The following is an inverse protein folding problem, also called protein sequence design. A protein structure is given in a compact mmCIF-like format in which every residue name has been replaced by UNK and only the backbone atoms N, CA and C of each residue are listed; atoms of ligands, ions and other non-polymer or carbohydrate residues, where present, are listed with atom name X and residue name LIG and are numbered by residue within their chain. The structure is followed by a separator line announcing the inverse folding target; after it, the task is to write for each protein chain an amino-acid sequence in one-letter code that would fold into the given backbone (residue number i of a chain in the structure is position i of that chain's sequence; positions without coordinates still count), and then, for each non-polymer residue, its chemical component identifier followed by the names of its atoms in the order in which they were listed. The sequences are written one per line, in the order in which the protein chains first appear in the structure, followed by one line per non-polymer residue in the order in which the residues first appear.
data_IF_939989446846
#
_entry.id   IF_939989446846
#
_cell.length_a   1.000
_cell.length_b   1.000
_cell.length_c   1.000
_cell.angle_alpha   90.00
_cell.angle_beta   90.00
_cell.angle_gamma   90.00
#
_symmetry.space_group_name_H-M   'P 1'
#
loop_
_entity.id
_entity.type
_entity.pdbx_description
1 polymer ?
#
# COMPACT_ATOMS: atom_id res chain seq x y z
N UNK A 1 38.11 10.63 -28.23
CA UNK A 1 37.36 9.89 -27.09
C UNK A 1 36.88 10.53 -26.29
N UNK A 2 35.66 10.61 -26.41
CA UNK A 2 34.76 11.46 -25.20
C UNK A 2 34.73 10.67 -24.17
N UNK A 3 34.71 11.10 -23.30
CA UNK A 3 35.06 10.20 -22.44
C UNK A 3 33.80 9.90 -21.16
N UNK A 4 32.86 8.67 -21.76
CA UNK A 4 31.81 8.14 -21.14
C UNK A 4 31.87 8.39 -19.23
N UNK A 5 31.48 9.55 -18.67
CA UNK A 5 31.81 9.49 -17.54
C UNK A 5 30.71 8.92 -16.78
N UNK A 6 31.76 7.87 -16.24
CA UNK A 6 31.63 6.78 -15.39
C UNK A 6 30.13 6.89 -14.88
N UNK A 7 28.96 6.00 -14.37
CA UNK A 7 28.15 6.00 -13.59
C UNK A 7 28.21 5.80 -12.14
N UNK A 8 28.13 6.80 -11.02
CA UNK A 8 28.65 6.27 -9.64
C UNK A 8 27.18 4.96 -9.44
N UNK A 9 26.19 4.85 -9.76
CA UNK A 9 24.95 4.12 -9.69
C UNK A 9 24.41 3.61 -10.12
N UNK A 10 23.98 1.91 -10.36
CA UNK A 10 23.35 1.62 -11.16
C UNK A 10 21.91 0.95 -10.05
N UNK A 11 20.67 1.27 -10.59
CA UNK A 11 19.20 1.34 -9.77
C UNK A 11 18.36 0.23 -10.53
N UNK A 12 18.07 -0.93 -10.28
CA UNK A 12 17.45 -1.96 -10.77
C UNK A 12 16.25 -1.62 -10.22
N UNK A 13 14.93 -1.71 -10.79
CA UNK A 13 13.17 -1.18 -10.44
C UNK A 13 13.16 0.53 -10.36
N UNK A 14 11.72 0.79 -11.27
CA UNK A 14 11.26 1.86 -11.22
C UNK A 14 10.16 2.40 -10.22
N UNK A 15 10.23 0.97 -9.09
CA UNK A 15 9.25 1.26 -8.26
C UNK A 15 9.46 2.58 -7.27
N UNK A 16 8.60 2.69 -5.87
CA UNK A 16 8.66 4.15 -5.19
C UNK A 16 10.07 3.94 -4.35
N UNK A 17 10.71 2.77 -4.37
CA UNK A 17 11.23 2.74 -3.28
C UNK A 17 13.35 2.57 -4.30
N UNK A 18 12.83 2.31 -5.66
CA UNK A 18 14.02 2.59 -6.59
C UNK A 18 14.27 4.15 -7.06
N UNK A 19 12.89 4.75 -7.04
CA UNK A 19 12.53 6.21 -7.32
C UNK A 19 13.46 7.22 -5.84
N UNK A 20 13.21 6.70 -5.00
CA UNK A 20 13.43 7.59 -4.00
C UNK A 20 14.85 7.45 -3.78
N UNK A 21 15.47 6.18 -3.77
CA UNK A 21 17.40 5.75 -3.79
C UNK A 21 17.62 6.64 -4.72
N UNK A 22 17.78 6.43 -6.19
CA UNK A 22 17.96 7.75 -7.03
C UNK A 22 17.66 9.07 -6.70
N UNK A 23 17.17 9.80 -6.55
CA UNK A 23 16.59 10.70 -6.18
C UNK A 23 17.65 10.90 -4.68
N UNK A 24 17.65 10.23 -4.01
CA UNK A 24 18.70 10.62 -2.69
C UNK A 24 20.04 10.73 -3.12
N UNK A 25 20.50 10.16 -4.20
CA UNK A 25 21.95 9.53 -4.59
C UNK A 25 22.42 10.81 -5.39
N UNK A 26 20.96 11.23 -6.58
CA UNK A 26 21.18 12.63 -7.06
C UNK A 26 21.00 13.77 -6.37
N UNK A 27 20.65 14.05 -5.13
CA UNK A 27 20.34 15.22 -4.66
C UNK A 27 22.17 15.44 -3.94
N UNK A 28 22.76 14.26 -3.64
CA UNK A 28 24.49 14.44 -3.40
C UNK A 28 25.16 14.68 -4.41
N UNK A 29 24.58 14.76 -5.46
CA UNK A 29 25.66 15.01 -6.43
C UNK A 29 26.01 13.49 -7.50
N UNK A 30 25.60 12.33 -7.10
CA UNK A 30 26.13 10.91 -7.61
C UNK A 30 25.16 11.40 -9.20
N UNK A 31 25.66 10.43 -10.38
CA UNK A 31 24.99 10.11 -11.27
C UNK A 31 24.55 8.37 -11.67
N UNK A 32 23.19 8.89 -11.41
CA UNK A 32 22.67 8.02 -11.48
C UNK A 32 21.49 7.14 -12.75
N UNK A 33 21.62 5.74 -12.75
CA UNK A 33 20.63 5.13 -13.74
C UNK A 33 19.85 4.51 -12.93
N UNK A 34 18.16 4.77 -13.26
CA UNK A 34 17.55 3.98 -12.82
C UNK A 34 17.20 2.97 -14.30
N UNK A 35 17.19 1.61 -14.21
CA UNK A 35 16.46 0.78 -15.11
C UNK A 35 15.11 0.21 -14.46
N UNK A 36 13.93 -0.06 -15.56
CA UNK A 36 12.84 -0.35 -14.81
C UNK A 36 12.18 -1.51 -16.70
N UNK A 37 11.95 -2.62 -15.54
CA UNK A 37 11.92 -3.63 -17.14
C UNK A 37 10.67 -3.46 -18.00
N UNK A 38 9.40 -2.60 -17.13
CA UNK A 38 8.28 -2.13 -17.99
C UNK A 38 8.48 -1.11 -18.54
N UNK A 39 7.35 -0.72 -19.17
CA UNK A 39 6.61 0.72 -20.22
C UNK A 39 6.52 1.47 -19.17
N UNK A 40 6.56 1.02 -17.70
CA UNK A 40 6.01 2.43 -16.89
C UNK A 40 6.57 2.47 -15.59
N UNK A 41 6.61 3.56 -15.03
CA UNK A 41 7.54 3.50 -13.58
C UNK A 41 6.22 2.85 -12.67
N UNK A 42 6.82 3.47 -10.98
CA UNK A 42 5.84 3.11 -10.05
C UNK A 42 5.75 1.07 -9.31
N UNK A 43 6.21 0.78 -10.31
CA UNK A 43 5.61 -0.80 -9.61
C UNK A 43 4.33 -0.67 -9.99
N UNK A 44 3.74 -1.39 -8.15
CA UNK A 44 2.73 -1.83 -7.43
C UNK A 44 1.99 -0.26 -7.46
N UNK A 45 2.26 0.89 -7.50
CA UNK A 45 1.45 2.07 -7.61
C UNK A 45 1.17 2.71 -8.94
N UNK A 46 0.05 2.29 -9.43
CA UNK A 46 -0.40 2.41 -10.94
C UNK A 46 -1.67 2.71 -11.03
N UNK A 47 -2.16 3.26 -11.97
CA UNK A 47 -3.38 3.42 -12.74
C UNK A 47 -3.75 4.00 -13.70
N UNK A 48 -4.60 2.33 -14.47
CA UNK A 48 -5.07 2.74 -15.60
C UNK A 48 -6.49 3.70 -15.98
N UNK A 49 -6.39 3.77 -17.01
CA UNK A 49 -7.34 5.06 -17.98
C UNK A 49 -7.92 3.79 -18.42
N UNK A 50 -9.63 3.83 -18.22
CA UNK A 50 -10.59 2.80 -18.87
C UNK A 50 -11.98 3.89 -19.03
N UNK A 51 -12.35 4.28 -19.91
CA UNK A 51 -13.28 4.85 -20.56
C UNK A 51 -13.61 6.30 -20.18
N UNK A 52 -12.29 6.59 -19.61
CA UNK A 52 -12.18 7.98 -19.19
C UNK A 52 -12.36 7.84 -17.87
N UNK A 53 -12.04 7.01 -17.03
CA UNK A 53 -12.39 6.60 -15.55
C UNK A 53 -10.97 6.39 -15.82
N UNK A 54 -10.29 6.38 -14.28
CA UNK A 54 -9.30 6.47 -13.53
C UNK A 54 -9.07 5.69 -12.80
N UNK A 55 -8.40 4.17 -12.51
CA UNK A 55 -8.70 2.44 -11.75
C UNK A 55 -7.41 2.37 -11.09
N UNK A 56 -7.00 3.14 -10.58
CA UNK A 56 -6.10 2.15 -9.18
C UNK A 56 -5.89 0.62 -9.32
N UNK A 57 -4.72 0.26 -9.72
CA UNK A 57 -4.79 -1.66 -9.46
C UNK A 57 -4.46 -1.43 -8.18
N UNK A 58 -5.86 -2.56 -7.98
CA UNK A 58 -5.66 -2.42 -6.13
C UNK A 58 -6.37 -1.26 -5.34
N UNK A 59 -7.23 -1.64 -4.35
CA UNK A 59 -7.66 -0.43 -3.53
C UNK A 59 -6.16 -0.12 -2.82
N UNK A 60 -5.79 1.08 -3.27
CA UNK A 60 -4.55 1.74 -2.84
C UNK A 60 -5.07 3.10 -1.79
N UNK A 61 -4.54 3.27 -1.12
CA UNK A 61 -5.14 4.54 -0.26
C UNK A 61 -3.04 5.69 0.04
N UNK A 62 -3.32 6.65 -0.16
CA UNK A 62 -2.11 7.66 0.30
C UNK A 62 -2.71 7.95 2.20
N UNK A 63 -1.64 7.94 3.33
CA UNK A 63 -1.63 8.54 3.82
C UNK A 63 -1.04 10.04 4.37
N UNK A 64 -1.60 10.92 4.20
CA UNK A 64 -1.24 12.66 4.33
C UNK A 64 -0.03 12.31 5.57
N UNK A 65 -0.05 11.63 6.28
CA UNK A 65 0.46 11.51 7.51
C UNK A 65 2.01 10.96 7.03
N UNK A 66 2.17 10.42 6.04
CA UNK A 66 3.24 9.52 6.05
C UNK A 66 4.68 10.55 5.92
N UNK A 67 5.71 10.74 7.05
CA UNK A 67 6.63 10.95 7.29
C UNK A 67 7.83 10.89 6.19
N UNK A 68 7.91 10.04 5.25
CA UNK A 68 8.92 9.89 3.89
C UNK A 68 7.97 10.65 3.14
N UNK A 69 6.65 10.30 2.98
CA UNK A 69 5.84 10.83 1.59
C UNK A 69 5.94 12.78 1.87
N UNK A 70 5.78 13.19 2.68
CA UNK A 70 6.36 14.54 2.96
C UNK A 70 7.60 15.19 3.20
N UNK A 71 8.41 13.87 3.05
CA UNK A 71 10.31 14.26 2.80
C UNK A 71 10.07 14.12 1.13
N UNK A 72 9.46 13.22 0.42
CA UNK A 72 9.34 13.36 -0.53
C UNK A 72 8.96 14.05 -1.81
N UNK A 73 7.51 14.36 -1.75
CA UNK A 73 6.30 14.85 -2.30
C UNK A 73 5.95 16.36 -2.17
N UNK A 74 5.69 17.02 -2.54
CA UNK A 74 5.28 18.28 -2.76
C UNK A 74 3.07 17.79 -3.14
N UNK A 75 2.74 17.70 -1.54
CA UNK A 75 1.78 17.28 -1.69
C UNK A 75 0.41 18.08 -1.92
N UNK A 76 1.02 19.71 -2.10
CA UNK A 76 -0.37 20.54 -3.27
C UNK A 76 -0.54 20.22 -4.72
N UNK A 77 0.95 19.93 -5.00
CA UNK A 77 0.39 19.60 -6.57
C UNK A 77 -0.08 18.20 -6.76
N UNK A 78 -0.18 17.41 -5.81
CA UNK A 78 -0.92 16.09 -5.85
C UNK A 78 -2.61 16.49 -6.18
N UNK A 79 -2.92 17.52 -5.63
CA UNK A 79 -4.17 17.97 -5.25
C UNK A 79 -5.15 16.31 -4.62
N UNK A 80 -4.49 16.69 -3.45
CA UNK A 80 -5.19 15.32 -2.80
C UNK A 80 -6.59 15.42 -1.83
N UNK A 81 -7.44 14.32 -3.12
CA UNK A 81 -8.94 14.41 -2.41
C UNK A 81 -8.75 13.66 -0.56
N UNK A 82 -9.81 13.60 0.18
CA UNK A 82 -9.92 12.74 1.84
C UNK A 82 -10.61 11.89 1.69
N UNK A 83 -10.65 10.71 2.28
CA UNK A 83 -11.39 10.11 3.15
C UNK A 83 -12.17 10.46 4.20
N UNK A 84 -13.74 10.51 4.11
CA UNK A 84 -13.48 10.99 5.91
C UNK A 84 -13.39 9.97 6.85
N UNK A 85 -12.92 10.34 8.40
CA UNK A 85 -12.60 9.82 9.04
C UNK A 85 -13.44 9.37 10.02
N UNK A 86 -13.61 7.13 9.31
CA UNK A 86 -14.31 6.42 10.06
C UNK A 86 -14.41 5.47 8.07
N UNK A 87 -15.58 4.43 8.62
CA UNK A 87 -16.03 3.46 7.79
C UNK A 87 -17.67 3.37 7.89
N UNK A 88 -18.16 2.99 6.75
CA UNK A 88 -19.32 2.08 6.85
C UNK A 88 -18.80 0.75 7.19
N UNK A 89 -19.57 -0.14 8.05
CA UNK A 89 -19.03 -1.53 8.40
C UNK A 89 -20.41 -2.08 7.82
N UNK A 90 -20.42 -2.83 6.64
CA UNK A 90 -21.50 -3.98 6.79
C UNK A 90 -21.33 -5.14 7.35
N UNK A 91 -22.53 -5.38 8.46
CA UNK A 91 -23.13 -6.62 9.19
C UNK A 91 -24.03 -7.10 8.66
N UNK A 92 -24.31 -8.26 7.61
CA UNK A 92 -25.44 -8.91 6.62
C UNK A 92 -26.08 -7.28 6.18
N UNK A 93 -26.74 -6.98 6.12
CA UNK A 93 -27.52 -5.82 5.31
C UNK A 93 -27.79 -4.87 5.88
N UNK A 94 -26.94 -4.60 7.02
CA UNK A 94 -26.59 -3.57 8.13
C UNK A 94 -25.69 -2.65 7.47
N UNK A 95 -25.46 -1.72 7.41
CA UNK A 95 -24.65 -0.40 7.66
C UNK A 95 -24.64 0.37 8.87
N UNK A 96 -23.43 -0.10 9.57
CA UNK A 96 -22.98 0.67 11.02
C UNK A 96 -21.77 1.22 10.62
N UNK A 97 -21.96 2.59 10.92
CA UNK A 97 -20.88 4.18 11.37
C UNK A 97 -20.11 3.83 12.25
N UNK A 98 -18.36 3.59 12.18
CA UNK A 98 -17.45 3.53 12.85
C UNK A 98 -17.01 5.35 12.30
N UNK A 99 -16.63 6.14 13.11
CA UNK A 99 -15.66 7.18 13.23
C UNK A 99 -14.71 7.72 14.06
N UNK A 100 -13.88 8.27 13.72
CA UNK A 100 -12.87 9.12 15.00
C UNK A 100 -13.43 9.91 15.64
N UNK A 101 -13.58 9.57 17.04
CA UNK A 101 -14.50 10.35 17.81
C UNK A 101 -13.87 12.18 17.83
N UNK A 102 -12.34 12.42 17.85
CA UNK A 102 -11.67 13.70 17.38
C UNK A 102 -12.10 14.10 16.27
N UNK A 103 -12.25 14.05 15.37
CA UNK A 103 -12.40 14.27 13.94
C UNK A 103 -13.92 14.18 13.85
N UNK A 104 -14.66 13.16 14.09
CA UNK A 104 -16.24 13.20 13.60
C UNK A 104 -17.37 12.70 14.85
N UNK A 105 -17.06 13.41 15.71
CA UNK A 105 -17.83 12.95 17.11
C UNK A 105 -19.22 12.59 17.42
N UNK A 106 -20.13 13.58 16.07
CA UNK A 106 -21.60 13.29 16.01
C UNK A 106 -21.42 11.44 15.40
N UNK A 107 -20.88 11.31 14.80
CA UNK A 107 -20.80 10.22 13.92
C UNK A 107 -20.22 8.74 14.51
N UNK A 108 -19.07 9.68 15.73
CA UNK A 108 -18.60 8.50 16.99
C UNK A 108 -20.04 8.12 17.99
N UNK A 109 -20.57 9.26 17.99
CA UNK A 109 -21.84 9.02 19.32
C UNK A 109 -22.38 7.69 18.78
N UNK A 110 -23.28 8.32 17.46
CA UNK A 110 -23.97 6.97 16.77
C UNK A 110 -23.63 5.87 16.55
N UNK A 111 -22.27 5.51 16.16
CA UNK A 111 -21.77 4.24 16.23
C UNK A 111 -21.43 3.45 17.50
N UNK A 112 -21.26 4.14 18.92
CA UNK A 112 -21.38 3.82 19.83
C UNK A 112 -23.02 3.18 20.79
N UNK A 113 -23.93 4.23 20.02
CA UNK A 113 -25.27 4.06 20.54
C UNK A 113 -25.82 2.54 19.37
N UNK A 114 -24.93 2.54 18.27
CA UNK A 114 -25.23 1.33 17.06
C UNK A 114 -24.53 0.20 17.83
N UNK A 115 -23.79 0.04 19.03
CA UNK A 115 -23.44 -0.84 19.37
C UNK A 115 -22.14 -1.24 19.30
N UNK A 116 -21.76 -0.98 17.92
CA UNK A 116 -20.05 -1.79 17.29
C UNK A 116 -18.80 -1.28 18.31
N UNK A 117 -18.72 -0.20 19.07
CA UNK A 117 -17.75 -0.43 19.65
C UNK A 117 -18.17 -0.59 21.11
N UNK A 118 -17.79 -1.35 22.30
CA UNK A 118 -18.39 -0.93 23.58
C UNK A 118 -17.21 0.39 24.27
N UNK A 119 -18.18 0.61 25.19
CA UNK A 119 -17.55 2.13 25.91
C UNK A 119 -16.34 1.43 26.64
N UNK A 120 -15.83 0.54 27.10
CA UNK A 120 -14.57 -0.03 27.30
C UNK A 120 -13.70 0.02 26.19
N UNK A 121 -14.06 -0.93 25.06
CA UNK A 121 -13.43 -0.93 23.94
C UNK A 121 -12.62 0.52 23.65
N UNK A 122 -13.67 1.49 23.29
CA UNK A 122 -13.97 2.85 23.46
C UNK A 122 -12.35 4.24 23.76
N UNK A 123 -12.37 3.52 25.51
CA UNK A 123 -11.34 3.95 26.07
C UNK A 123 -10.29 3.61 26.03
N UNK A 124 -10.08 1.99 25.81
CA UNK A 124 -8.50 1.50 25.14
C UNK A 124 -8.49 1.90 23.96
N UNK A 125 -8.82 2.22 22.98
CA UNK A 125 -8.59 2.57 22.17
C UNK A 125 -7.97 4.12 21.73
N UNK A 126 -9.01 4.73 22.49
CA UNK A 126 -8.18 6.37 23.18
C UNK A 126 -6.86 6.61 23.98
N UNK A 127 -6.62 5.25 24.34
CA UNK A 127 -5.16 4.91 25.35
C UNK A 127 -4.09 4.87 24.15
N UNK A 128 -4.32 3.59 23.38
CA UNK A 128 -3.96 3.06 21.82
C UNK A 128 -3.28 4.36 21.36
N UNK A 129 -4.43 4.74 20.80
CA UNK A 129 -4.07 5.92 19.80
C UNK A 129 -2.85 7.28 20.71
N UNK A 130 -3.45 7.80 22.18
CA UNK A 130 -2.54 8.68 22.86
C UNK A 130 -1.24 8.06 22.92
N UNK A 131 -0.93 7.11 23.55
CA UNK A 131 0.12 6.14 23.31
C UNK A 131 1.14 5.56 22.29
N UNK A 132 0.11 5.50 20.95
CA UNK A 132 1.45 5.71 19.86
C UNK A 132 1.65 6.86 19.14
N UNK A 133 0.76 7.70 19.31
CA UNK A 133 1.14 9.59 19.05
C UNK A 133 2.42 9.84 20.29
N UNK A 134 2.41 9.94 21.23
CA UNK A 134 3.68 9.77 21.69
C UNK A 134 5.04 9.71 21.53
N UNK A 135 4.45 7.90 21.13
CA UNK A 135 6.16 7.37 20.64
C UNK A 135 6.26 7.85 19.43
N UNK A 136 5.68 8.14 18.24
CA UNK A 136 5.81 8.90 17.39
C UNK A 136 6.33 10.01 17.39
N UNK A 137 5.84 10.67 18.54
CA UNK A 137 6.59 12.23 18.80
C UNK A 137 7.86 11.96 19.27
N UNK A 138 8.15 10.82 20.01
CA UNK A 138 9.31 10.70 20.55
C UNK A 138 10.57 9.55 19.62
N UNK A 139 9.96 9.83 18.45
CA UNK A 139 10.95 8.68 17.16
C UNK A 139 11.01 7.34 17.54
N UNK A 140 10.55 6.84 18.94
CA UNK A 140 10.72 5.39 18.85
C UNK A 140 9.30 4.44 18.46
N UNK A 141 8.37 4.82 17.69
CA UNK A 141 7.37 4.03 16.96
C UNK A 141 7.78 3.40 15.69
N UNK A 142 8.03 2.24 15.54
CA UNK A 142 8.43 1.30 14.65
C UNK A 142 10.23 0.43 15.23
N UNK A 143 10.79 0.77 16.25
CA UNK A 143 11.89 0.52 16.83
C UNK A 143 11.26 -0.83 17.57
N UNK A 144 11.56 -1.83 17.48
CA UNK A 144 11.28 -3.13 17.61
C UNK A 144 12.20 -4.00 17.98
N UNK A 145 13.89 -3.00 18.16
CA UNK A 145 15.34 -3.82 18.38
C UNK A 145 14.54 -4.92 19.66
N UNK A 146 14.85 -6.18 19.68
CA UNK A 146 15.04 -6.58 20.85
C UNK A 146 13.41 -6.85 21.87
N UNK A 147 12.42 -6.44 21.44
CA UNK A 147 11.34 -7.15 21.66
C UNK A 147 10.90 -8.35 20.95
N UNK A 148 10.18 -9.37 21.66
CA UNK A 148 9.10 -10.34 21.23
C UNK A 148 8.45 -9.64 19.64
N UNK A 149 8.43 -10.79 19.18
CA UNK A 149 7.92 -10.20 17.54
C UNK A 149 6.50 -10.78 17.81
N UNK A 150 5.32 -10.04 18.34
CA UNK A 150 3.85 -10.97 18.04
C UNK A 150 3.17 -10.26 17.01
N UNK A 151 1.81 -10.84 16.49
CA UNK A 151 1.07 -10.23 15.84
C UNK A 151 0.42 -9.87 16.33
N UNK A 152 -0.62 -8.34 15.33
CA UNK A 152 -1.62 -7.64 15.75
C UNK A 152 -2.66 -8.06 16.80
N UNK A 153 -3.18 -9.23 16.47
CA UNK A 153 -4.13 -10.09 17.20
C UNK A 153 -3.78 -10.30 18.52
N UNK A 154 -2.30 -10.77 19.05
CA UNK A 154 -2.43 -11.10 20.20
C UNK A 154 -1.81 -9.80 21.19
N UNK A 155 -0.83 -8.98 20.30
CA UNK A 155 -1.26 -7.67 21.14
C UNK A 155 -2.38 -6.62 21.26
N UNK A 156 -3.50 -6.59 20.79
CA UNK A 156 -4.74 -6.50 21.18
C UNK A 156 -5.39 -7.11 21.97
N UNK A 157 -5.37 -8.64 22.30
CA UNK A 157 -5.92 -9.27 23.35
C UNK A 157 -5.03 -9.26 24.55
N UNK A 158 -3.56 -9.06 24.65
CA UNK A 158 -3.02 -8.69 25.79
C UNK A 158 -3.24 -7.17 26.30
N UNK A 159 -3.31 -6.46 25.94
CA UNK A 159 -4.01 -5.29 26.00
C UNK A 159 -5.79 -5.01 26.51
N UNK A 160 -6.16 -6.30 26.43
CA UNK A 160 -7.64 -6.85 26.93
C UNK A 160 -8.80 -5.91 26.06
N UNK A 161 -8.13 -5.98 25.22
CA UNK A 161 -9.79 -5.56 23.79
C UNK A 161 -10.24 -6.68 23.80
N UNK A 162 -11.62 -6.47 23.79
CA UNK A 162 -12.67 -7.52 23.55
C UNK A 162 -12.95 -8.08 22.52
N UNK A 163 -12.98 -9.66 21.96
CA UNK A 163 -12.98 -10.47 21.12
C UNK A 163 -14.09 -9.48 19.85
N UNK A 164 -15.24 -9.14 20.83
CA UNK A 164 -16.22 -8.53 19.84
C UNK A 164 -15.64 -7.22 18.92
N UNK A 165 -14.96 -6.36 19.32
CA UNK A 165 -14.46 -5.36 18.90
C UNK A 165 -13.36 -5.69 17.90
N UNK A 166 -12.16 -6.55 18.31
CA UNK A 166 -11.44 -7.17 17.21
C UNK A 166 -12.25 -7.75 15.87
N UNK A 167 -13.25 -8.37 15.92
CA UNK A 167 -13.84 -8.82 14.81
C UNK A 167 -14.88 -7.83 14.40
N UNK A 168 -15.91 -6.67 14.90
CA UNK A 168 -16.11 -5.75 14.34
C UNK A 168 -15.45 -4.31 13.78
N UNK A 169 -14.13 -4.23 14.22
CA UNK A 169 -13.83 -2.85 13.68
C UNK A 169 -12.44 -3.40 13.32
N UNK A 170 -11.36 -4.30 14.03
CA UNK A 170 -9.76 -4.22 13.52
C UNK A 170 -9.73 -5.12 12.41
N UNK A 171 -10.42 -6.46 12.44
CA UNK A 171 -10.09 -7.26 11.80
C UNK A 171 -11.07 -6.69 10.54
N UNK A 172 -12.42 -6.10 10.24
CA UNK A 172 -12.36 -5.39 8.62
C UNK A 172 -11.66 -4.71 8.03
N UNK A 173 -11.43 -3.32 9.25
CA UNK A 173 -10.61 -2.53 8.49
C UNK A 173 -9.00 -3.03 8.21
N UNK A 174 -8.25 -3.20 9.38
CA UNK A 174 -7.54 -3.57 8.98
C UNK A 174 -6.71 -4.63 8.11
N UNK A 175 -7.34 -5.70 8.56
CA UNK A 175 -7.66 -6.68 7.58
C UNK A 175 -7.72 -6.84 5.82
N UNK A 176 -8.68 -5.27 5.38
CA UNK A 176 -8.58 -4.42 4.04
C UNK A 176 -7.14 -3.93 4.09
N UNK A 177 -6.76 -3.45 5.15
CA UNK A 177 -5.22 -2.49 5.14
C UNK A 177 -4.45 -3.78 4.44
N UNK A 178 -4.32 -4.56 5.24
CA UNK A 178 -3.10 -5.72 5.20
C UNK A 178 -3.68 -6.77 4.67
N UNK A 179 -4.66 -7.26 3.45
CA UNK A 179 -5.31 -8.08 2.32
C UNK A 179 -4.67 -9.29 3.57
N UNK A 180 -5.18 -9.26 4.51
CA UNK A 180 -5.44 -10.52 5.34
C UNK A 180 -6.75 -10.77 6.43
N UNK A 181 -6.64 -11.87 7.05
CA UNK A 181 -7.58 -12.26 8.03
C UNK A 181 -7.06 -12.50 9.19
N UNK A 182 -7.55 -12.37 10.52
CA UNK A 182 -6.84 -12.86 11.94
C UNK A 182 -5.71 -11.65 12.57
N UNK A 183 -5.64 -10.46 11.70
CA UNK A 183 -4.68 -9.82 11.84
C UNK A 183 -3.31 -10.37 12.64
N UNK A 184 -2.92 -10.98 11.77
CA UNK A 184 -1.46 -11.80 11.98
C UNK A 184 -0.43 -11.44 11.52
N UNK A 185 -0.51 -10.06 10.67
CA UNK A 185 0.47 -8.70 10.66
C UNK A 185 1.14 -8.47 12.01
N UNK A 186 2.56 -8.16 11.66
CA UNK A 186 3.10 -7.72 12.80
C UNK A 186 2.67 -6.19 13.78
N UNK A 187 2.92 -6.66 15.32
CA UNK A 187 2.10 -5.68 15.69
C UNK A 187 2.91 -3.98 15.27
N UNK A 188 4.01 -4.15 15.45
CA UNK A 188 4.68 -2.67 14.67
C UNK A 188 4.41 -2.06 13.70
N UNK A 189 4.03 -3.28 12.85
CA UNK A 189 3.41 -2.53 11.60
C UNK A 189 1.96 -2.13 11.51
N UNK A 190 1.09 -2.93 12.15
CA UNK A 190 0.13 -1.80 13.05
C UNK A 190 -0.25 -1.17 14.00
N UNK A 191 0.74 -0.71 14.72
CA UNK A 191 1.15 0.38 15.45
C UNK A 191 1.36 1.74 15.04
N UNK A 192 2.24 1.06 13.97
CA UNK A 192 2.68 2.82 12.69
C UNK A 192 1.44 3.00 11.75
N UNK A 193 1.00 1.95 10.99
CA UNK A 193 -0.20 1.93 10.09
C UNK A 193 -1.61 2.74 10.83
N UNK A 194 -1.76 2.34 12.26
CA UNK A 194 -2.73 2.93 12.93
C UNK A 194 -2.53 4.53 13.68
N UNK A 195 -1.38 4.93 13.68
CA UNK A 195 -0.65 5.96 14.13
C UNK A 195 -0.53 7.40 12.73
N UNK A 196 -0.47 6.16 11.57
CA UNK A 196 -0.57 7.67 10.35
C UNK A 196 -2.17 7.96 10.56
N UNK A 197 -2.91 6.74 10.38
CA UNK A 197 -4.77 7.09 10.29
C UNK A 197 -4.87 7.98 11.49
N UNK A 198 -4.46 8.33 12.97
CA UNK A 198 -4.96 8.89 13.88
C UNK A 198 -4.02 9.99 13.69
N UNK A 199 -2.79 10.11 13.25
CA UNK A 199 -2.58 11.79 12.66
C UNK A 199 -3.19 12.07 11.44
N UNK A 200 -3.18 11.53 10.45
CA UNK A 200 -3.57 12.14 9.26
C UNK A 200 -5.19 11.59 8.66
N UNK A 201 -5.28 11.32 6.83
CA UNK A 201 -6.27 11.04 6.78
C UNK A 201 -5.64 9.70 5.46
N UNK A 202 -6.74 9.05 5.04
CA UNK A 202 -6.67 8.63 3.83
C UNK A 202 -6.57 9.59 2.67
N UNK A 203 -6.04 9.56 1.32
CA UNK A 203 -6.12 10.25 0.42
C UNK A 203 -5.94 9.72 -0.97
N UNK A 204 -6.57 10.12 -1.79
CA UNK A 204 -5.95 9.70 -3.44
C UNK A 204 -5.89 11.14 -4.01
N UNK A 205 -4.94 11.14 -4.67
CA UNK A 205 -4.36 12.14 -5.61
C UNK A 205 -5.63 12.49 -6.65
N UNK A 206 -5.77 13.65 -7.32
CA UNK A 206 -6.93 13.79 -8.20
C UNK A 206 -6.44 12.62 -9.66
N UNK A 207 -5.23 12.62 -10.05
CA UNK A 207 -4.89 12.14 -11.31
C UNK A 207 -4.16 10.66 -11.06
N UNK A 208 -5.01 10.07 -9.98
CA UNK A 208 -5.06 8.40 -9.87
C UNK A 208 -3.41 8.39 -8.73
N UNK A 209 -3.30 7.35 -8.43
CA UNK A 209 -2.19 6.86 -7.87
C UNK A 209 -0.91 6.75 -8.37
N UNK A 210 -1.02 6.65 -9.54
CA UNK A 210 0.36 6.89 -10.69
C UNK A 210 0.77 8.08 -10.68
N UNK A 211 0.02 9.11 -10.12
CA UNK A 211 0.51 10.52 -9.87
C UNK A 211 1.79 10.45 -9.03
N UNK A 212 1.95 10.01 -8.14
CA UNK A 212 2.70 9.37 -6.87
C UNK A 212 4.45 9.19 -7.52
N UNK A 213 4.69 8.53 -8.25
CA UNK A 213 5.54 7.92 -8.68
C UNK A 213 6.00 8.76 -9.47
N UNK A 214 4.78 9.80 -10.82
CA UNK A 214 5.38 10.53 -11.98
C UNK A 214 5.79 11.64 -11.21
N UNK A 215 5.63 12.37 -9.84
CA UNK A 215 6.37 13.30 -9.29
C UNK A 215 7.29 13.47 -9.10
N UNK A 216 7.79 11.89 -8.62
CA UNK A 216 9.28 11.68 -8.08
C UNK A 216 10.38 11.66 -9.20
N UNK A 217 9.47 10.78 -10.21
CA UNK A 217 10.21 10.56 -11.35
C UNK A 217 10.36 12.21 -12.33
N UNK A 218 9.61 12.78 -12.53
CA UNK A 218 10.23 14.21 -12.89
C UNK A 218 10.90 15.42 -11.89
N UNK A 219 11.58 14.43 -10.76
CA UNK A 219 12.09 15.34 -10.75
C UNK A 219 14.06 14.65 -10.54
N UNK A 220 13.87 13.48 -11.52
CA UNK A 220 15.18 13.64 -11.65
C UNK A 220 15.69 13.33 -12.70
N UNK A 221 16.76 13.72 -12.99
CA UNK A 221 17.83 14.22 -14.38
C UNK A 221 17.14 13.30 -15.89
N UNK A 222 16.64 14.14 -16.90
CA UNK A 222 16.30 13.71 -17.93
C UNK A 222 16.47 12.37 -18.79
N UNK A 223 18.10 12.10 -18.23
CA UNK A 223 18.78 10.69 -18.53
C UNK A 223 18.78 9.50 -17.32
N UNK A 224 18.17 10.14 -16.53
CA UNK A 224 18.82 9.30 -15.12
C UNK A 224 17.26 7.86 -15.02
N UNK A 225 16.48 7.90 -15.88
CA UNK A 225 15.56 7.32 -15.91
C UNK A 225 15.21 6.50 -17.55
N UNK A 226 15.44 4.91 -17.43
CA UNK A 226 15.45 3.94 -18.76
C UNK A 226 13.80 3.24 -18.35
N UNK A 227 13.03 3.40 -19.12
CA UNK A 227 11.64 2.25 -19.17
C UNK A 227 12.28 1.64 -20.10
N UNK A 228 11.58 -0.11 -19.95
CA UNK A 228 11.65 -0.96 -21.38
C UNK A 228 12.52 -1.81 -21.07
N UNK A 229 13.37 -1.64 -19.51
CA UNK A 229 14.70 -2.29 -20.02
C UNK A 229 14.63 -3.27 -18.66
N UNK A 230 14.67 -4.64 -18.87
CA UNK A 230 14.64 -5.71 -17.75
C UNK A 230 16.12 -6.08 -18.30
N UNK A 231 16.48 -6.01 -16.68
CA UNK A 231 18.12 -6.85 -16.02
C UNK A 231 17.78 -8.00 -16.04
N UNK A 232 18.81 -9.00 -16.87
CA UNK A 232 19.12 -10.14 -16.79
C UNK A 232 20.14 -10.44 -15.67
N UNK A 233 20.97 -9.80 -15.69
CA UNK A 233 21.71 -10.53 -14.87
C UNK A 233 22.56 -8.93 -14.02
N UNK A 234 23.28 -9.47 -12.54
CA UNK A 234 23.64 -8.39 -11.53
C UNK A 234 24.77 -8.85 -10.77
N UNK A 235 25.73 -8.60 -11.52
CA UNK A 235 26.72 -8.87 -10.88
C UNK A 235 27.61 -7.47 -10.07
N UNK A 236 28.89 -7.30 -8.91
CA UNK A 236 29.16 -6.59 -9.01
C UNK A 236 30.46 -5.38 -9.66
N UNK A 237 29.65 -4.69 -9.60
CA UNK A 237 30.31 -3.01 -10.61
C UNK A 237 29.38 -3.58 -12.45
N UNK A 238 28.33 -4.40 -12.50
CA UNK A 238 28.27 -4.67 -13.65
C UNK A 238 26.49 -5.13 -14.11
N UNK A 239 26.20 -4.60 -14.75
CA UNK A 239 24.63 -4.95 -14.95
C UNK A 239 24.42 -5.02 -16.52
N UNK A 240 23.82 -6.91 -16.98
CA UNK A 240 23.56 -6.77 -18.06
C UNK A 240 22.09 -6.98 -18.34
N UNK A 241 21.66 -6.44 -19.55
CA UNK A 241 19.91 -6.50 -20.33
C UNK A 241 19.85 -7.45 -20.87
N UNK A 242 18.46 -8.08 -21.05
CA UNK A 242 18.25 -8.68 -21.59
C UNK A 242 18.76 -8.95 -22.73
N UNK A 243 18.50 -7.32 -23.65
CA UNK A 243 18.78 -6.83 -24.87
C UNK A 243 20.23 -7.10 -25.25
N UNK A 244 21.06 -7.54 -24.10
CA UNK A 244 22.61 -7.65 -24.32
C UNK A 244 23.62 -6.51 -24.23
N UNK A 245 22.85 -5.18 -23.83
CA UNK A 245 23.56 -4.49 -23.35
C UNK A 245 24.40 -4.44 -22.00
N UNK A 246 25.61 -3.79 -21.54
CA UNK A 246 25.82 -4.07 -20.68
C UNK A 246 25.98 -2.59 -20.14
N UNK A 247 26.05 -2.35 -18.78
CA UNK A 247 26.43 -0.95 -18.02
C UNK A 247 27.09 -1.00 -16.78
N UNK A 248 28.15 -0.25 -16.67
CA UNK A 248 28.88 -0.65 -15.34
C UNK A 248 28.81 0.75 -14.48
N UNK A 249 28.77 0.81 -13.49
CA UNK A 249 28.93 1.60 -12.15
C UNK A 249 29.69 1.17 -10.86
N UNK A 250 29.93 2.04 -9.69
CA UNK A 250 30.53 1.78 -8.83
C UNK A 250 29.51 0.84 -7.71
N UNK A 251 28.28 1.06 -7.76
CA UNK A 251 27.07 0.43 -6.82
C UNK A 251 26.50 0.33 -7.53
N UNK A 252 25.91 -0.90 -7.43
CA UNK A 252 24.07 -1.46 -7.82
C UNK A 252 23.85 -1.66 -7.02
N UNK A 253 22.37 -1.05 -7.15
CA UNK A 253 21.21 -1.07 -6.37
C UNK A 253 20.09 -1.92 -6.63
N UNK A 254 19.56 -2.86 -6.33
CA UNK A 254 18.66 -4.22 -6.73
C UNK A 254 17.28 -3.36 -5.92
N UNK A 255 16.68 -2.71 -6.82
CA UNK A 255 15.16 -2.26 -5.78
C UNK A 255 14.04 -2.70 -6.83
N UNK A 256 13.98 -3.93 -6.76
CA UNK A 256 12.54 -4.72 -7.09
C UNK A 256 12.11 -5.19 -6.28
N UNK A 257 10.95 -6.36 -6.57
CA UNK A 257 10.43 -6.91 -5.79
C UNK A 257 11.19 -8.28 -4.90
N UNK A 258 10.60 -8.58 -3.94
CA UNK A 258 11.56 -9.68 -3.39
C UNK A 258 11.76 -11.07 -3.84
N UNK A 259 11.03 -11.41 -5.03
CA UNK A 259 11.15 -12.70 -5.91
C UNK A 259 12.34 -12.26 -6.81
N UNK A 260 12.04 -10.88 -7.79
CA UNK A 260 13.02 -10.77 -8.48
C UNK A 260 14.38 -10.21 -7.99
N UNK A 261 14.07 -10.39 -6.81
CA UNK A 261 15.67 -9.71 -6.16
C UNK A 261 16.25 -10.96 -5.73
N UNK A 262 15.85 -11.98 -5.74
CA UNK A 262 15.88 -13.58 -4.98
C UNK A 262 16.86 -14.22 -6.56
N UNK A 263 16.05 -13.58 -7.76
CA UNK A 263 16.60 -14.14 -9.18
C UNK A 263 17.51 -13.54 -9.74
N UNK A 264 17.66 -12.31 -9.19
CA UNK A 264 18.97 -11.07 -9.54
C UNK A 264 20.19 -11.49 -8.93
N UNK A 265 20.26 -11.97 -7.94
CA UNK A 265 21.26 -11.94 -6.76
C UNK A 265 21.23 -13.21 -5.91
N UNK A 266 21.04 -14.70 -6.68
CA UNK A 266 20.67 -16.18 -5.75
C UNK A 266 21.83 -16.44 -4.72
N UNK A 267 22.95 -15.38 -4.70
CA UNK A 267 24.18 -15.60 -3.70
C UNK A 267 24.33 -14.78 -2.85
N UNK A 268 23.55 -14.05 -2.93
CA UNK A 268 23.34 -13.00 -2.32
C UNK A 268 21.96 -12.57 -1.49
N UNK A 269 20.87 -13.06 -2.14
CA UNK A 269 19.60 -13.31 -1.14
C UNK A 269 19.12 -14.13 -0.49
N UNK A 270 19.15 -14.42 0.47
CA UNK A 270 19.36 -15.96 0.91
C UNK A 270 17.43 -16.37 0.68
N UNK A 271 17.45 -17.68 0.28
CA UNK A 271 16.36 -18.18 0.14
C UNK A 271 15.21 -17.82 1.16
N UNK A 272 15.50 -17.61 2.64
CA UNK A 272 14.37 -18.04 3.16
C UNK A 272 13.85 -16.50 3.27
N UNK A 273 14.57 -15.38 2.87
CA UNK A 273 14.07 -14.32 2.46
C UNK A 273 13.01 -14.20 1.21
N UNK A 274 12.80 -14.97 0.36
CA UNK A 274 12.42 -15.47 -0.91
C UNK A 274 11.13 -16.32 -0.33
N UNK A 275 11.14 -16.80 0.27
CA UNK A 275 10.19 -18.01 1.15
C UNK A 275 8.80 -17.11 1.55
N UNK A 276 8.75 -16.37 1.03
CA UNK A 276 7.22 -15.27 1.94
C UNK A 276 6.32 -15.10 0.66
N UNK A 277 5.16 -15.21 1.59
CA UNK A 277 3.52 -15.46 0.50
C UNK A 277 3.73 -14.26 0.14
N UNK A 278 3.03 -13.75 -0.66
CA UNK A 278 2.19 -12.79 -1.89
C UNK A 278 0.54 -12.51 -1.13
N UNK A 279 0.44 -11.42 -0.89
CA UNK A 279 -0.76 -11.41 -0.42
C UNK A 279 -1.40 -10.31 -1.50
N UNK A 280 -2.62 -11.21 -2.31
CA UNK A 280 -3.16 -10.86 -3.52
C UNK A 280 -4.67 -9.89 -3.17
N UNK A 281 -5.02 -9.27 -3.91
CA UNK A 281 -6.59 -9.34 -4.05
C UNK A 281 -6.99 -9.14 -5.83
N UNK A 282 -8.07 -8.72 -6.28
CA UNK A 282 -8.84 -8.37 -7.51
C UNK A 282 -9.84 -7.06 -7.08
N UNK A 283 -9.63 -6.52 -7.97
CA UNK A 283 -10.41 -5.03 -7.71
C UNK A 283 -11.43 -5.14 -9.05
N UNK A 284 -12.75 -5.14 -8.55
CA UNK A 284 -13.67 -5.23 -9.77
C UNK A 284 -14.21 -3.87 -9.91
N UNK A 285 -14.32 -2.77 -10.94
CA UNK A 285 -14.37 -1.47 -10.97
C UNK A 285 -16.00 -1.24 -11.93
N UNK A 286 -16.79 -0.85 -11.86
CA UNK A 286 -17.79 -0.02 -12.02
C UNK A 286 -18.38 1.42 -12.62
N UNK A 287 -18.81 1.58 -13.12
CA UNK A 287 -19.54 3.19 -13.38
C UNK A 287 -20.75 3.11 -13.40
N UNK A 288 -21.35 4.36 -12.83
CA UNK A 288 -22.77 4.54 -12.38
C UNK A 288 -23.27 6.06 -12.27
N UNK A 289 -24.37 6.18 -12.52
CA UNK A 289 -24.63 7.48 -12.76
C UNK A 289 -24.47 8.84 -11.40
N UNK A 290 -24.81 7.74 -10.29
CA UNK A 290 -24.73 8.59 -8.85
C UNK A 290 -23.53 7.32 -8.23
N UNK A 291 -23.44 8.03 -7.35
CA UNK A 291 -22.27 7.31 -5.98
C UNK A 291 -23.35 6.66 -5.05
N UNK A 292 -23.23 5.25 -4.62
CA UNK A 292 -23.89 4.80 -3.91
C UNK A 292 -23.58 5.11 -2.52
N UNK A 293 -22.76 5.24 -2.03
CA UNK A 293 -22.00 6.20 -0.73
C UNK A 293 -22.40 7.36 -0.50
N UNK A 294 -22.85 8.94 -1.57
CA UNK A 294 -22.99 9.85 -1.59
C UNK A 294 -21.79 10.56 -0.63
N UNK A 295 -21.01 10.36 -0.46
CA UNK A 295 -19.64 10.72 0.41
C UNK A 295 -18.67 9.78 0.39
N UNK A 296 -17.20 10.45 0.82
CA UNK A 296 -15.69 10.04 0.41
C UNK A 296 -15.31 9.24 1.47
N UNK A 297 -16.43 8.03 1.73
CA UNK A 297 -16.20 6.98 2.65
C UNK A 297 -15.98 5.15 2.15
N UNK A 298 -14.84 4.64 3.18
CA UNK A 298 -15.10 2.94 2.79
C UNK A 298 -16.11 2.52 3.72
N UNK A 299 -16.76 1.90 2.69
CA UNK A 299 -17.26 0.14 3.37
C UNK A 299 -16.16 -0.55 3.36
N UNK A 300 -16.78 -1.30 4.60
CA UNK A 300 -16.06 -2.66 4.86
C UNK A 300 -16.55 -3.76 5.49
N UNK A 301 -16.42 -4.85 4.81
CA UNK A 301 -17.44 -6.08 5.34
C UNK A 301 -16.55 -6.82 6.46
N UNK A 302 -17.60 -6.46 7.34
CA UNK A 302 -17.35 -7.39 9.10
C UNK A 302 -17.21 -8.76 8.91
N UNK A 303 -18.20 -9.45 8.04
CA UNK A 303 -18.43 -11.11 8.15
C UNK A 303 -18.00 -11.65 7.55
N UNK A 304 -17.13 -11.23 6.81
CA UNK A 304 -16.23 -12.07 5.25
C UNK A 304 -15.52 -13.12 6.41
N UNK A 305 -15.35 -13.56 7.59
CA UNK A 305 -14.69 -14.34 8.53
C UNK A 305 -15.59 -15.84 8.88
N UNK A 306 -17.29 -15.64 8.89
CA UNK A 306 -18.07 -16.14 9.21
C UNK A 306 -19.33 -16.39 8.51
N UNK A 307 -18.99 -16.95 7.07
CA UNK A 307 -20.26 -17.70 6.80
C UNK A 307 -21.93 -17.87 6.35
N UNK A 308 -21.99 -16.53 7.12
CA UNK A 308 -23.56 -16.15 7.06
C UNK A 308 -23.82 -14.90 5.98
N UNK A 309 -22.95 -14.51 5.07
CA UNK A 309 -22.95 -13.23 3.90
C UNK A 309 -22.26 -13.89 2.94
N UNK A 310 -22.41 -14.83 2.29
CA UNK A 310 -21.38 -15.45 1.43
C UNK A 310 -21.06 -14.66 -0.04
N UNK A 311 -19.98 -13.79 0.17
CA UNK A 311 -19.64 -13.30 -0.85
C UNK A 311 -18.07 -12.75 -0.74
N UNK A 312 -17.90 -12.20 -1.68
CA UNK A 312 -16.67 -11.58 -2.52
C UNK A 312 -16.10 -10.64 -1.93
N UNK A 313 -16.84 -9.52 -1.58
CA UNK A 313 -16.11 -8.44 -1.31
C UNK A 313 -15.77 -8.33 0.10
N UNK A 314 -14.56 -7.44 0.12
CA UNK A 314 -13.72 -7.31 1.42
C UNK A 314 -14.23 -6.17 1.68
N UNK A 315 -14.38 -4.85 0.68
CA UNK A 315 -14.42 -3.48 0.57
C UNK A 315 -15.08 -2.79 -0.27
N UNK A 316 -15.88 -1.92 -0.64
CA UNK A 316 -16.33 -0.86 -1.71
C UNK A 316 -15.94 0.22 -1.03
N UNK A 317 -15.86 1.23 -2.54
CA UNK A 317 -15.41 2.73 -2.43
C UNK A 317 -15.86 3.25 -3.25
N UNK A 318 -16.06 4.52 -3.49
CA UNK A 318 -16.52 5.17 -4.81
C UNK A 318 -15.23 6.48 -4.64
N UNK A 319 -13.88 6.00 -5.56
CA UNK A 319 -12.96 7.52 -5.97
C UNK A 319 -13.26 8.18 -6.51
N UNK A 320 -14.03 8.39 -6.99
CA UNK A 320 -14.73 9.92 -7.46
C UNK A 320 -15.59 10.87 -6.17
N UNK A 321 -15.90 10.16 -5.43
CA UNK A 321 -16.66 10.82 -3.78
C UNK A 321 -15.05 11.83 -3.08
N UNK A 322 -13.89 10.87 -3.12
CA UNK A 322 -12.94 11.51 -2.77
C UNK A 322 -11.96 12.49 -3.81
N UNK A 323 -11.78 12.10 -4.68
CA UNK A 323 -11.31 13.15 -6.05
C UNK A 323 -11.67 13.03 -6.70
N UNK A 324 -12.41 14.05 -7.93
CA UNK A 324 -13.31 14.08 -8.52
C UNK A 324 -12.57 13.97 -9.98
N UNK A 325 -11.17 13.61 -10.06
CA UNK A 325 -10.32 13.22 -11.44
C UNK A 325 -10.48 12.01 -11.49
N UNK A 326 -11.42 11.39 -10.88
CA UNK A 326 -11.35 9.78 -10.72
C UNK A 326 -12.29 9.18 -12.18
N UNK A 327 -13.26 10.27 -12.27
CA UNK A 327 -14.81 9.71 -13.19
C UNK A 327 -14.55 11.22 -14.17
N UNK A 328 -15.68 10.90 -15.09
CA UNK A 328 -15.82 11.80 -16.12
C UNK A 328 -17.16 12.53 -15.34
N UNK A 329 -17.05 13.59 -15.27
CA UNK A 329 -18.25 14.61 -15.16
C UNK A 329 -19.86 14.31 -15.17
N UNK A 330 -20.33 13.88 -14.25
CA UNK A 330 -21.67 13.87 -13.86
C UNK A 330 -21.79 12.22 -13.67
N UNK A 331 -20.55 11.81 -13.78
CA UNK A 331 -20.50 9.69 -13.14
C UNK A 331 -19.72 9.70 -12.22
N UNK A 332 -19.59 8.49 -11.83
CA UNK A 332 -19.24 7.71 -9.98
C UNK A 332 -17.99 6.79 -10.12
N UNK A 333 -17.43 6.34 -10.22
CA UNK A 333 -16.24 5.24 -10.30
C UNK A 333 -16.61 4.32 -9.04
N UNK A 334 -17.45 2.94 -8.99
CA UNK A 334 -17.52 2.59 -7.95
C UNK A 334 -16.04 1.01 -8.10
N UNK A 335 -15.27 1.01 -7.02
CA UNK A 335 -14.15 -0.01 -7.23
C UNK A 335 -14.58 -0.75 -5.70
N UNK A 336 -14.94 -2.24 -5.72
CA UNK A 336 -14.98 -3.27 -5.07
C UNK A 336 -13.62 -3.91 -4.63
N UNK A 337 -13.08 -4.04 -3.95
CA UNK A 337 -11.79 -5.08 -3.37
C UNK A 337 -12.47 -6.36 -3.04
N UNK A 338 -12.05 -7.39 -3.58
CA UNK A 338 -12.51 -8.43 -3.62
C UNK A 338 -10.97 -9.34 -3.18
N UNK A 339 -11.30 -10.55 -1.80
CA UNK A 339 -10.24 -11.38 -1.98
C UNK A 339 -9.75 -12.44 -3.01
N UNK A 340 -8.36 -12.51 -3.22
CA UNK A 340 -7.75 -13.32 -3.97
C UNK A 340 -8.17 -15.00 -3.76
N UNK A 341 -8.93 -15.11 -2.94
CA UNK A 341 -8.86 -16.65 -2.33
C UNK A 341 -10.67 -17.29 -2.58
N UNK A 342 -11.10 -16.14 -3.00
CA UNK A 342 -12.42 -15.99 -3.45
C UNK A 342 -12.84 -17.45 -4.43
N UNK A 343 -13.57 -18.01 -4.25
CA UNK A 343 -13.85 -19.40 -4.75
C UNK A 343 -15.71 -19.33 -4.89
N UNK A 344 -16.26 -19.37 -6.46
CA UNK A 344 -17.57 -19.42 -6.00
C UNK A 344 -17.89 -19.58 -7.77
N UNK A 345 -18.78 -20.55 -7.95
CA UNK A 345 -19.49 -20.73 -9.16
C UNK A 345 -20.27 -19.82 -9.87
N UNK A 346 -19.95 -18.42 -9.73
CA UNK A 346 -20.74 -17.90 -10.38
C UNK A 346 -19.36 -16.74 -10.99
N UNK A 347 -19.57 -15.85 -12.07
CA UNK A 347 -18.42 -14.74 -12.68
C UNK A 347 -18.41 -13.98 -11.04
N UNK A 348 -17.10 -13.50 -10.99
CA UNK A 348 -16.71 -12.85 -9.56
C UNK A 348 -17.84 -11.45 -10.03
N UNK A 349 -17.85 -10.69 -11.15
CA UNK A 349 -18.85 -10.00 -11.49
C UNK A 349 -19.92 -10.04 -10.75
N UNK A 350 -20.88 -10.81 -11.36
CA UNK A 350 -22.24 -11.28 -10.56
C UNK A 350 -22.42 -11.43 -8.96
N UNK A 351 -21.32 -12.24 -8.27
CA UNK A 351 -21.38 -12.29 -6.68
C UNK A 351 -21.22 -11.00 -6.68
N UNK A 352 -20.05 -9.89 -6.78
CA UNK A 352 -20.30 -8.54 -6.36
C UNK A 352 -21.38 -7.78 -6.66
N UNK A 353 -22.01 -7.98 -7.68
CA UNK A 353 -23.51 -7.56 -7.57
C UNK A 353 -24.35 -8.27 -6.88
N UNK A 354 -24.93 -9.56 -6.63
CA UNK A 354 -26.14 -10.40 -5.54
C UNK A 354 -25.21 -9.43 -4.35
N UNK A 355 -24.02 -9.43 -3.82
CA UNK A 355 -23.71 -8.58 -2.54
C UNK A 355 -23.97 -7.56 -2.30
N UNK A 356 -23.81 -6.79 -2.58
CA UNK A 356 -23.80 -5.19 -3.12
C UNK A 356 -25.74 -4.80 -3.24
N UNK A 357 -26.12 -5.81 -3.83
CA UNK A 357 -27.71 -5.45 -3.79
C UNK A 357 -28.24 -5.36 -2.40
N UNK A 358 -27.78 -6.36 -1.63
CA UNK A 358 -28.32 -6.08 -0.35
C UNK A 358 -28.16 -5.12 0.41
N UNK A 359 -27.55 -4.01 0.00
CA UNK A 359 -27.19 -3.26 0.78
C UNK A 359 -27.72 -1.62 -0.22
N UNK A 360 -27.68 -2.00 -1.43
CA UNK A 360 -27.74 -0.60 -2.35
C UNK A 360 -29.02 -1.26 -3.59
N UNK A 361 -29.42 -2.33 -3.19
CA UNK A 361 -30.96 -2.74 -3.76
C UNK A 361 -30.43 -2.61 -5.56
N UNK A 362 -31.80 -2.77 -6.26
CA UNK A 362 -31.79 -2.73 -7.87
C UNK A 362 -31.18 -1.36 -8.54
N UNK A 363 -30.52 -0.36 -7.66
CA UNK A 363 -29.63 0.48 -8.34
C UNK A 363 -28.11 -0.64 -8.96
N UNK A 364 -28.12 -1.27 -8.22
CA UNK A 364 -26.86 -1.86 -8.52
C UNK A 364 -26.71 -2.83 -10.20
N UNK A 365 -27.52 -3.04 -10.75
CA UNK A 365 -28.15 -3.47 -11.91
C UNK A 365 -27.82 -1.91 -12.90
N UNK A 366 -27.96 -1.29 -12.36
CA UNK A 366 -27.46 -0.07 -13.53
C UNK A 366 -26.18 0.07 -13.42
N UNK A 367 -25.17 -0.29 -12.51
CA UNK A 367 -23.49 0.00 -12.67
C UNK A 367 -23.13 -0.60 -14.00
N UNK A 368 -22.26 0.15 -14.53
CA UNK A 368 -21.74 -0.50 -15.99
C UNK A 368 -20.36 -1.31 -15.61
N UNK A 369 -20.01 -2.45 -15.66
CA UNK A 369 -19.25 -3.12 -15.88
C UNK A 369 -17.73 -2.59 -16.54
N UNK A 370 -16.98 -1.60 -15.46
CA UNK A 370 -15.56 -0.81 -16.37
C UNK A 370 -14.54 -2.28 -16.79
N UNK A 371 -13.86 -2.79 -15.58
CA UNK A 371 -12.99 -3.55 -15.50
C UNK A 371 -12.78 -4.81 -14.29
N UNK A 372 -11.80 -5.55 -14.23
CA UNK A 372 -11.71 -6.58 -13.43
C UNK A 372 -10.06 -6.61 -13.52
N UNK A 373 -9.16 -6.06 -12.06
CA UNK A 373 -7.82 -6.30 -12.23
C UNK A 373 -7.68 -6.96 -10.89
N UNK A 374 -6.85 -8.38 -11.31
CA UNK A 374 -6.05 -9.38 -10.40
C UNK A 374 -4.74 -8.64 -10.23
N UNK A 375 -4.54 -8.30 -9.09
CA UNK A 375 -3.66 -7.75 -8.28
C UNK A 375 -3.10 -9.20 -7.31
N UNK A 376 -2.09 -10.14 -8.12
CA UNK A 376 -2.08 -11.18 -6.79
C UNK A 376 -0.66 -10.69 -6.52
N UNK A 377 -0.14 -9.95 -6.59
CA UNK A 377 1.30 -9.09 -5.89
C UNK A 377 1.06 -8.22 -5.09
N UNK A 378 0.14 -8.04 -4.54
CA UNK A 378 -0.42 -6.91 -4.04
C UNK A 378 0.43 -5.98 -2.67
N UNK A 379 0.62 -7.14 -1.52
CA UNK A 379 1.79 -6.79 -0.49
C UNK A 379 2.55 -8.24 -0.42
N UNK A 380 3.74 -7.95 -0.14
CA UNK A 380 4.36 -9.09 1.06
C UNK A 380 3.98 -9.71 2.07
N UNK A 381 4.04 -10.51 2.78
CA UNK A 381 3.69 -11.09 3.93
C UNK A 381 4.35 -10.57 5.08
N UNK A 382 4.04 -9.96 6.14
CA UNK A 382 4.46 -9.02 7.54
C UNK A 382 4.15 -9.48 8.78
N UNK A 383 4.19 -10.78 8.80
CA UNK A 383 4.50 -12.09 9.84
C UNK A 383 5.28 -11.68 10.89
N UNK A 384 5.25 -11.76 12.01
CA UNK A 384 6.03 -11.23 12.81
C UNK A 384 7.95 -12.87 12.33
N UNK A 385 7.28 -13.83 11.94
CA UNK A 385 8.58 -14.50 11.27
C UNK A 385 9.15 -14.49 9.74
N UNK A 386 8.08 -13.58 9.21
CA UNK A 386 8.21 -13.02 7.94
C UNK A 386 9.35 -12.00 7.90
N UNK A 387 9.31 -10.97 8.85
CA UNK A 387 9.78 -9.79 9.60
C UNK A 387 11.41 -10.41 10.17
N UNK A 388 11.01 -11.15 10.71
CA UNK A 388 12.26 -12.24 10.64
C UNK A 388 13.88 -12.44 9.94
N UNK A 389 13.24 -12.81 8.56
CA UNK A 389 14.04 -13.32 7.53
C UNK A 389 14.12 -11.99 6.90
N UNK A 390 13.96 -10.71 6.89
CA UNK A 390 13.93 -9.72 5.97
C UNK A 390 16.16 -9.52 5.78
N UNK A 391 16.60 -9.67 4.60
CA UNK A 391 18.35 -9.78 4.24
C UNK A 391 18.47 -7.98 4.73
N UNK A 392 19.79 -7.71 4.56
CA UNK A 392 20.64 -6.90 4.95
C UNK A 392 20.13 -5.95 3.66
N UNK A 393 20.29 -4.71 3.87
CA UNK A 393 20.22 -3.41 2.79
C UNK A 393 21.59 -3.73 2.07
N UNK A 394 22.92 -3.97 2.80
CA UNK A 394 24.07 -3.95 2.06
C UNK A 394 24.41 -5.28 1.81
N UNK A 395 24.71 -5.80 0.75
CA UNK A 395 25.10 -7.23 0.52
C UNK A 395 26.99 -7.29 0.26
N UNK A 396 27.26 -6.69 0.45
CA UNK A 396 29.04 -6.07 -0.02
C UNK A 396 29.09 -6.08 -1.77
N UNK A 397 30.26 -6.02 -1.99
CA UNK A 397 31.02 -5.91 -3.16
C UNK A 397 30.17 -4.69 -4.03
N UNK A 398 29.48 -3.66 -3.12
CA UNK A 398 29.36 -2.51 -4.10
C UNK A 398 27.80 -2.91 -4.47
N UNK A 399 26.69 -4.01 -3.95
CA UNK A 399 25.52 -4.13 -4.12
C UNK A 399 24.84 -4.13 -2.95
N UNK A 400 23.63 -3.40 -3.24
CA UNK A 400 22.43 -3.28 -2.11
C UNK A 400 20.85 -3.50 -2.57
N UNK A 401 20.38 -3.96 -1.59
CA UNK A 401 19.00 -3.90 -1.73
C UNK A 401 17.79 -2.93 -1.03
N UNK A 402 16.72 -2.75 -1.79
CA UNK A 402 15.71 -1.64 -1.85
C UNK A 402 14.37 -2.49 -2.00
N UNK A 403 13.72 -2.04 -0.68
CA UNK A 403 12.40 -2.55 -0.83
C UNK A 403 11.18 -2.23 0.06
N UNK A 404 9.82 -2.35 0.01
CA UNK A 404 9.07 -2.29 0.92
C UNK A 404 9.13 -3.62 1.70
N UNK A 405 9.38 -4.82 0.92
CA UNK A 405 9.47 -5.86 1.93
C UNK A 405 10.98 -5.72 2.66
N UNK A 406 11.61 -4.82 3.09
CA UNK A 406 12.82 -4.48 3.92
C UNK A 406 12.31 -3.59 5.19
N UNK A 407 11.34 -2.75 5.01
CA UNK A 407 10.93 -2.05 6.54
C UNK A 407 9.41 -2.07 5.98
N UNK A 408 8.34 -1.48 5.58
CA UNK A 408 7.15 -1.90 6.15
C UNK A 408 6.31 -1.91 4.61
N UNK A 409 5.35 -3.22 4.43
CA UNK A 409 4.66 -3.05 3.09
C UNK A 409 3.49 -1.58 3.03
N UNK A 410 4.32 -0.50 2.52
CA UNK A 410 3.48 0.83 2.39
C UNK A 410 4.17 1.26 1.23
N UNK A 411 3.73 2.71 0.66
CA UNK A 411 4.01 3.71 0.45
C UNK A 411 5.28 4.50 1.25
N UNK A 412 5.04 4.59 2.48
CA UNK A 412 6.03 5.03 3.28
C UNK A 412 7.29 3.99 3.43
N UNK A 413 6.97 2.90 3.17
CA UNK A 413 8.56 1.75 3.60
C UNK A 413 9.03 1.84 2.65
N UNK A 414 8.57 1.76 1.07
CA UNK A 414 9.36 2.28 -0.25
C UNK A 414 9.79 3.11 -0.04
N UNK A 415 9.52 4.20 0.14
CA UNK A 415 10.26 5.23 -0.02
C UNK A 415 11.16 5.15 1.26
N UNK A 416 11.16 4.76 2.30
CA UNK A 416 12.23 4.65 3.05
C UNK A 416 13.45 3.82 3.46
N UNK A 417 12.64 2.54 2.34
CA UNK A 417 13.69 1.47 2.32
C UNK A 417 15.09 2.32 0.98
N UNK A 418 13.97 2.82 -0.15
CA UNK A 418 15.10 3.76 -1.49
C UNK A 418 16.15 4.24 -0.63
N UNK A 419 15.55 5.81 0.37
CA UNK A 419 16.17 6.72 1.08
C UNK A 419 17.26 6.36 1.85
N UNK A 420 17.16 4.86 2.84
CA UNK A 420 18.00 4.48 3.58
C UNK A 420 18.91 3.57 2.61
N UNK A 421 18.50 3.42 1.60
CA UNK A 421 20.05 2.20 0.15
C UNK A 421 20.52 3.19 -0.35
N UNK A 422 20.35 4.81 -0.63
CA UNK A 422 20.64 5.21 -0.99
C UNK A 422 21.74 5.85 -0.15
N UNK A 423 21.43 6.46 0.84
CA UNK A 423 22.28 6.78 1.99
C UNK A 423 22.96 6.13 2.74
N UNK A 424 22.99 4.39 2.30
CA UNK A 424 24.29 3.71 2.69
C UNK A 424 25.12 3.41 1.50
N UNK A 425 24.52 3.60 0.27
CA UNK A 425 25.59 3.98 -1.08
C UNK A 425 26.17 4.48 -0.87
N UNK A 426 26.11 6.26 -0.05
CA UNK A 426 26.73 7.18 -0.22
C UNK A 426 27.95 6.89 0.97
N UNK A 427 27.44 6.47 2.11
CA UNK A 427 28.53 5.89 2.89
C UNK A 427 29.99 4.99 3.07
N UNK A 428 29.17 4.18 1.44
CA UNK A 428 30.28 3.20 1.30
C UNK A 428 30.95 3.53 0.49
N UNK A 429 31.21 4.70 -0.45
CA UNK A 429 31.68 5.42 -1.27
C UNK A 429 32.12 6.56 -1.04
#
# INVERSE_FOLDING_TARGET
MTGESSLDCIVVGGGLAGLACGLTLQSAGRRVKILEASDRIGGRVATDEVDGFRVDRGFQVYLDAYPEGQRFLTLQSLQLGRFESGALIAEGSRLLTIADPWRCPVEAVRGLLGGTVGLIDAVKIARLRSRLLARLQAGTLGETAGKAVRSTREMLLEQGFSERVLRRFFEPFFGGVFLERGLATSADVFEFTFAMFALGSGCLPAGGMAAIPRQLAGRLADDALETGCEVAVVEPGLVRLADGRELRAGAIVVATDFDAAGRLLPDRVPASATERHWKGTQLVAFAADRSPLQAPRLLVVADAARHTVAGPIDNLTVPSDVAAGYAPSGQSLITVSVRSDWIGEQSLEEAVRQQARQWFGEAVLSWRHLTTIDVPRSLPEETPEARGRRPASSLGDGLFLCGDHLTTSSINGALKSGRLCGEAVLAAG
#
